data_IF_379535921299
#
_entry.id   IF_379535921299
#
_cell.length_a   1.000
_cell.length_b   1.000
_cell.length_c   1.000
_cell.angle_alpha   90.00
_cell.angle_beta   90.00
_cell.angle_gamma   90.00
#
_symmetry.space_group_name_H-M   'P 1'
#
loop_
_entity.id
_entity.type
_entity.pdbx_description
1 polymer ?
#
# COMPACT_ATOMS: atom_id res chain seq x y z
N UNK A 1 -15.44 -29.11 68.64
CA UNK A 1 -16.82 -29.32 67.90
C UNK A 1 -17.13 -28.88 66.83
N UNK A 2 -17.43 -29.43 65.17
CA UNK A 2 -16.97 -29.44 64.19
C UNK A 2 -18.39 -28.23 63.50
N UNK A 3 -18.25 -27.74 62.21
CA UNK A 3 -17.40 -27.89 61.04
C UNK A 3 -17.85 -27.07 60.16
N UNK A 4 -17.50 -27.40 58.98
CA UNK A 4 -17.77 -27.17 57.47
C UNK A 4 -18.76 -25.93 57.02
N UNK A 5 -18.84 -25.56 55.71
CA UNK A 5 -17.84 -25.52 54.49
C UNK A 5 -18.66 -24.26 53.81
N UNK A 6 -17.69 -23.61 53.08
CA UNK A 6 -18.58 -23.04 51.69
C UNK A 6 -17.03 -21.73 51.19
N UNK A 7 -16.73 -22.27 49.52
CA UNK A 7 -15.84 -21.73 49.01
C UNK A 7 -16.78 -20.51 47.87
N UNK A 8 -16.82 -19.70 47.48
CA UNK A 8 -16.94 -18.46 46.40
C UNK A 8 -16.03 -18.01 46.29
N UNK A 9 -14.81 -17.52 44.94
CA UNK A 9 -15.50 -17.70 43.90
C UNK A 9 -14.81 -15.96 43.07
N UNK A 10 -14.01 -16.03 42.33
CA UNK A 10 -13.54 -14.71 41.88
C UNK A 10 -14.50 -14.01 41.12
N UNK A 11 -14.31 -12.51 41.26
CA UNK A 11 -15.51 -11.60 40.59
C UNK A 11 -14.16 -10.98 39.61
N UNK A 12 -14.69 -10.93 38.38
CA UNK A 12 -13.98 -10.21 37.25
C UNK A 12 -14.59 -8.79 37.40
N UNK A 13 -13.97 -7.76 36.96
CA UNK A 13 -14.64 -5.96 37.12
C UNK A 13 -15.50 -6.04 35.63
N UNK A 14 -16.59 -6.38 35.58
CA UNK A 14 -17.24 -6.30 34.00
C UNK A 14 -17.23 -4.98 33.07
N UNK A 15 -17.21 -4.86 32.08
CA UNK A 15 -17.38 -4.40 31.34
C UNK A 15 -18.26 -3.26 31.30
N UNK A 16 -18.12 -1.78 31.16
CA UNK A 16 -19.51 -0.59 31.24
C UNK A 16 -20.16 -1.24 30.62
N UNK A 17 -21.84 -0.77 31.45
CA UNK A 17 -23.19 -1.61 30.73
C UNK A 17 -23.28 -0.35 29.60
N UNK A 18 -23.82 -0.97 28.37
CA UNK A 18 -23.95 -0.51 27.48
C UNK A 18 -25.19 0.43 27.15
N UNK A 19 -25.59 0.96 28.19
CA UNK A 19 -26.77 2.36 28.97
C UNK A 19 -25.95 2.87 29.11
N UNK A 20 -25.23 3.56 29.16
CA UNK A 20 -24.03 4.52 29.04
C UNK A 20 -23.82 5.18 27.92
N UNK A 21 -23.51 3.84 27.23
CA UNK A 21 -23.14 4.44 25.50
C UNK A 21 -24.62 5.24 24.56
N UNK A 22 -26.01 4.42 24.78
CA UNK A 22 -26.23 5.08 24.18
C UNK A 22 -26.90 6.58 24.90
N UNK A 23 -26.59 6.83 26.36
CA UNK A 23 -27.41 8.30 26.84
C UNK A 23 -26.27 9.39 25.88
N UNK A 24 -24.96 9.58 25.33
CA UNK A 24 -23.89 10.45 24.67
C UNK A 24 -24.26 10.50 23.43
N UNK A 25 -25.09 9.75 22.54
CA UNK A 25 -25.80 10.09 21.41
C UNK A 25 -27.29 10.67 20.69
N UNK A 26 -28.02 10.91 22.02
CA UNK A 26 -28.89 11.31 21.38
C UNK A 26 -30.33 10.85 20.55
N UNK A 27 -30.16 9.18 20.54
CA UNK A 27 -30.82 8.33 19.57
C UNK A 27 -32.15 7.87 20.39
N UNK A 28 -33.49 8.38 20.48
CA UNK A 28 -34.44 8.00 21.52
C UNK A 28 -35.69 7.46 20.63
N UNK A 29 -35.39 6.96 19.68
CA UNK A 29 -35.99 6.37 18.85
C UNK A 29 -36.48 4.92 17.91
N UNK A 30 -35.51 3.99 18.65
CA UNK A 30 -35.49 2.70 18.45
C UNK A 30 -35.99 1.72 19.71
N UNK A 31 -36.76 1.71 20.58
CA UNK A 31 -37.26 1.01 21.71
C UNK A 31 -38.67 0.42 21.60
N UNK A 32 -39.14 0.36 20.76
CA UNK A 32 -40.83 -0.10 20.56
C UNK A 32 -40.74 -1.10 19.38
N UNK A 33 -39.94 -2.06 18.89
CA UNK A 33 -40.00 -3.23 17.94
C UNK A 33 -39.15 -3.96 18.59
N UNK A 34 -38.65 -4.56 19.62
CA UNK A 34 -38.13 -5.43 19.93
C UNK A 34 -38.40 -6.69 21.18
N UNK A 35 -39.89 -6.25 20.97
CA UNK A 35 -40.79 -7.59 22.47
C UNK A 35 -41.86 -7.56 21.68
N UNK A 36 -42.13 -8.19 21.02
CA UNK A 36 -43.53 -9.30 20.39
C UNK A 36 -43.39 -10.18 20.61
N UNK A 37 -43.35 -11.62 20.63
CA UNK A 37 -43.85 -12.93 20.00
C UNK A 37 -42.36 -13.67 19.49
N UNK A 38 -42.03 -14.33 20.19
CA UNK A 38 -41.65 -15.81 19.85
C UNK A 38 -42.58 -16.90 20.25
N UNK A 39 -42.90 -17.00 19.29
CA UNK A 39 -44.32 -18.73 19.70
C UNK A 39 -44.96 -19.04 17.99
N UNK A 40 -44.73 -19.85 18.17
CA UNK A 40 -44.96 -20.96 17.02
C UNK A 40 -44.36 -20.96 15.39
N UNK A 41 -43.90 -22.57 15.35
CA UNK A 41 -43.46 -22.89 13.64
C UNK A 41 -44.31 -23.27 13.34
N UNK A 42 -44.34 -23.17 12.17
CA UNK A 42 -44.91 -24.00 10.85
C UNK A 42 -43.85 -23.79 9.65
N UNK A 43 -43.44 -25.07 9.31
CA UNK A 43 -43.07 -26.09 8.13
C UNK A 43 -42.81 -25.90 6.90
N UNK A 44 -42.43 -26.42 5.89
CA UNK A 44 -41.35 -25.92 4.99
C UNK A 44 -42.61 -25.12 3.96
N UNK A 45 -41.78 -24.87 2.55
CA UNK A 45 -41.89 -24.10 1.51
C UNK A 45 -40.97 -24.53 0.31
N UNK A 46 -41.51 -25.35 -0.53
CA UNK A 46 -41.17 -25.25 -1.95
C UNK A 46 -40.51 -23.90 -3.01
N UNK A 47 -39.52 -24.42 -3.76
CA UNK A 47 -39.38 -23.20 -4.89
C UNK A 47 -40.32 -22.94 -5.64
N UNK A 48 -41.13 -22.09 -5.56
CA UNK A 48 -42.36 -21.65 -6.95
C UNK A 48 -41.64 -21.07 -8.05
N UNK A 49 -41.91 -22.02 -8.78
CA UNK A 49 -41.54 -21.42 -10.15
C UNK A 49 -42.18 -20.02 -11.00
N UNK A 50 -41.75 -18.90 -11.15
CA UNK A 50 -42.20 -17.98 -11.92
C UNK A 50 -42.13 -18.04 -13.27
N UNK A 51 -42.68 -18.26 -13.93
CA UNK A 51 -42.36 -17.42 -15.52
C UNK A 51 -42.84 -16.45 -15.80
N UNK A 52 -41.71 -15.59 -16.77
CA UNK A 52 -41.94 -14.84 -18.12
C UNK A 52 -42.46 -13.31 -17.00
N UNK A 53 -41.46 -12.72 -17.64
CA UNK A 53 -41.83 -11.47 -18.64
C UNK A 53 -40.39 -10.51 -18.81
N UNK A 54 -40.18 -10.61 -19.61
CA UNK A 54 -38.27 -9.93 -20.30
C UNK A 54 -39.28 -8.62 -21.20
N UNK A 55 -37.64 -7.72 -20.50
CA UNK A 55 -37.22 -6.52 -20.13
C UNK A 55 -36.07 -6.79 -20.93
N UNK A 56 -35.64 -6.48 -21.91
CA UNK A 56 -34.21 -6.49 -22.50
C UNK A 56 -33.79 -5.31 -22.37
N UNK A 57 -33.03 -4.71 -20.93
CA UNK A 57 -32.08 -3.19 -21.27
C UNK A 57 -30.77 -4.32 -21.75
N UNK A 58 -30.30 -4.32 -23.02
CA UNK A 58 -29.36 -4.87 -23.67
C UNK A 58 -28.40 -3.62 -23.67
N UNK A 59 -27.33 -3.97 -22.58
CA UNK A 59 -25.94 -2.96 -22.19
C UNK A 59 -25.03 -4.39 -23.32
N UNK A 60 -24.62 -3.73 -24.10
CA UNK A 60 -23.35 -4.47 -24.66
C UNK A 60 -22.00 -4.66 -23.86
N UNK A 61 -21.99 -6.23 -24.32
CA UNK A 61 -21.03 -6.42 -23.59
C UNK A 61 -20.17 -6.35 -24.66
N UNK A 62 -18.88 -5.68 -25.05
CA UNK A 62 -18.00 -5.89 -25.93
C UNK A 62 -17.50 -7.36 -25.82
N UNK A 63 -17.37 -8.02 -26.63
CA UNK A 63 -17.23 -9.05 -26.55
C UNK A 63 -15.39 -9.06 -26.76
N UNK A 64 -14.56 -10.36 -26.38
CA UNK A 64 -13.51 -10.22 -26.59
C UNK A 64 -13.01 -11.05 -27.85
N UNK A 65 -13.01 -9.67 -29.33
CA UNK A 65 -12.39 -9.86 -30.51
C UNK A 65 -11.03 -9.21 -30.25
N UNK A 66 -10.53 -9.89 -31.45
CA UNK A 66 -8.92 -9.52 -32.01
C UNK A 66 -8.92 -7.91 -31.67
N UNK A 67 -8.00 -6.78 -30.95
CA UNK A 67 -7.65 -5.69 -30.77
C UNK A 67 -7.49 -4.84 -32.22
N UNK A 68 -8.15 -3.71 -32.53
CA UNK A 68 -8.61 -3.14 -33.61
C UNK A 68 -7.07 -2.36 -33.67
N UNK A 69 -6.71 -2.81 -35.09
CA UNK A 69 -5.10 -2.26 -35.02
C UNK A 69 -5.47 -0.78 -34.99
N UNK A 70 -3.88 -0.26 -34.26
CA UNK A 70 -3.53 1.08 -33.52
C UNK A 70 -3.67 1.50 -32.50
N UNK A 71 -4.16 -0.02 -31.58
CA UNK A 71 -3.61 0.52 -29.93
C UNK A 71 -2.20 -0.10 -29.63
N UNK A 72 -1.87 0.93 -29.16
CA UNK A 72 -0.54 0.57 -28.37
C UNK A 72 -0.98 0.72 -26.60
N UNK A 73 0.25 0.15 -25.91
CA UNK A 73 0.31 0.23 -24.18
C UNK A 73 1.34 1.22 -23.58
N UNK A 74 0.83 2.06 -22.82
CA UNK A 74 1.96 2.61 -22.43
C UNK A 74 1.56 2.42 -20.99
N UNK A 75 2.89 2.15 -20.33
CA UNK A 75 3.37 2.04 -18.38
C UNK A 75 3.49 3.42 -18.06
N UNK A 76 2.76 3.98 -17.43
CA UNK A 76 2.90 5.34 -16.65
C UNK A 76 3.37 5.36 -15.13
N UNK A 77 4.56 5.85 -14.67
CA UNK A 77 5.05 5.92 -13.58
C UNK A 77 4.39 6.79 -12.55
N UNK A 78 3.37 6.71 -11.34
CA UNK A 78 2.77 7.93 -10.85
C UNK A 78 3.52 8.20 -9.30
N UNK A 79 3.97 9.54 -9.28
CA UNK A 79 4.23 9.92 -7.94
C UNK A 79 2.76 9.95 -7.07
N UNK A 80 2.92 9.47 -5.94
CA UNK A 80 1.58 10.22 -4.75
C UNK A 80 2.11 9.73 -3.64
N UNK A 81 1.20 10.62 -2.60
CA UNK A 81 1.27 10.86 -1.47
C UNK A 81 0.24 10.08 -0.41
N UNK A 82 0.98 9.59 0.79
CA UNK A 82 -0.54 9.04 1.96
C UNK A 82 -0.36 9.80 3.02
N UNK A 83 -1.12 10.45 3.70
CA UNK A 83 -1.03 11.03 4.61
C UNK A 83 -2.50 11.33 5.91
N UNK A 84 -2.67 11.63 6.44
CA UNK A 84 -3.86 11.70 7.92
C UNK A 84 -4.80 10.84 7.70
N UNK A 85 -5.95 10.70 7.96
CA UNK A 85 -6.71 9.80 8.57
C UNK A 85 -6.44 8.37 7.79
N UNK A 86 -6.07 8.19 6.31
CA UNK A 86 -6.06 7.41 5.65
C UNK A 86 -5.00 6.75 5.55
N UNK A 87 -3.95 6.59 6.35
CA UNK A 87 -2.54 6.48 6.71
C UNK A 87 -2.79 4.63 7.78
N UNK A 88 -3.93 4.64 8.46
CA UNK A 88 -4.84 3.67 8.90
C UNK A 88 -5.07 2.49 7.62
N UNK A 89 -5.37 3.28 6.57
CA UNK A 89 -6.00 1.67 5.36
C UNK A 89 -4.59 1.13 4.94
N UNK A 90 -4.12 -0.19 4.76
CA UNK A 90 -3.45 -1.36 4.86
C UNK A 90 -2.77 -1.65 3.03
N UNK A 91 -1.99 -2.09 3.10
CA UNK A 91 -1.60 -1.84 1.81
C UNK A 91 -2.63 -2.27 0.41
N UNK A 92 -2.94 -3.51 1.06
CA UNK A 92 -4.37 -4.10 0.35
C UNK A 92 -5.58 -3.26 0.21
N UNK A 93 -5.80 -2.14 1.07
CA UNK A 93 -7.23 -1.06 1.05
C UNK A 93 -6.58 -0.11 0.13
N UNK A 94 -5.24 0.60 -0.16
CA UNK A 94 -4.39 1.50 -1.04
C UNK A 94 -4.86 0.40 -2.36
N UNK A 95 -4.82 -0.55 -2.51
CA UNK A 95 -4.82 -1.16 -3.46
C UNK A 95 -6.05 -1.25 -4.27
N UNK A 96 -7.02 -0.90 -3.45
CA UNK A 96 -8.78 -1.08 -4.25
C UNK A 96 -8.74 0.25 -4.35
N UNK A 97 -8.46 1.20 -3.19
CA UNK A 97 -8.87 2.73 -3.78
C UNK A 97 -8.59 2.85 -4.83
N UNK A 98 -7.06 2.45 -5.24
CA UNK A 98 -6.65 2.78 -6.96
C UNK A 98 -7.61 2.17 -7.82
N UNK A 99 -8.05 0.88 -7.74
CA UNK A 99 -8.62 0.25 -8.63
C UNK A 99 -9.65 1.21 -8.92
N UNK A 100 -10.49 1.54 -7.92
CA UNK A 100 -11.72 2.46 -8.29
C UNK A 100 -11.21 3.46 -8.62
N UNK A 101 -9.94 4.16 -8.36
CA UNK A 101 -10.17 5.90 -8.76
C UNK A 101 -9.59 5.77 -9.92
N UNK A 102 -8.47 4.58 -10.68
CA UNK A 102 -8.93 4.67 -12.20
C UNK A 102 -9.97 4.58 -12.56
N UNK A 103 -10.81 3.83 -12.58
CA UNK A 103 -11.90 3.48 -13.14
C UNK A 103 -12.36 5.32 -12.57
N UNK A 104 -12.89 5.79 -11.84
CA UNK A 104 -13.52 6.84 -11.51
C UNK A 104 -13.35 7.53 -12.61
N UNK A 105 -11.68 8.33 -13.17
CA UNK A 105 -11.25 9.08 -13.53
C UNK A 105 -11.49 8.28 -15.04
N UNK A 106 -11.70 7.66 -15.04
CA UNK A 106 -12.25 7.22 -16.75
C UNK A 106 -11.17 6.85 -17.60
N UNK A 107 -9.97 6.12 -16.94
CA UNK A 107 -8.48 6.01 -17.37
C UNK A 107 -8.63 5.33 -18.08
N UNK A 108 -7.99 4.56 -19.30
CA UNK A 108 -8.36 3.91 -20.54
C UNK A 108 -7.25 2.62 -19.93
N UNK A 109 -6.97 2.47 -18.77
CA UNK A 109 -6.26 1.19 -18.61
C UNK A 109 -6.27 -0.05 -19.47
N UNK A 110 -5.16 -0.48 -19.33
CA UNK A 110 -5.07 -2.46 -19.90
C UNK A 110 -5.41 -2.89 -18.40
N UNK A 111 -5.96 -4.11 -18.58
CA UNK A 111 -6.58 -4.93 -18.24
C UNK A 111 -5.52 -6.50 -18.33
N UNK A 112 -5.81 -7.09 -17.42
CA UNK A 112 -5.22 -9.16 -17.34
C UNK A 112 -6.26 -9.46 -18.12
N UNK A 113 -5.77 -10.67 -18.58
CA UNK A 113 -6.48 -11.63 -19.51
C UNK A 113 -7.23 -12.78 -18.55
N UNK A 114 -7.96 -13.50 -19.15
CA UNK A 114 -8.63 -14.42 -17.95
C UNK A 114 -9.97 -13.74 -17.71
N UNK A 115 -10.70 -15.30 -16.72
CA UNK A 115 -12.01 -15.29 -16.22
C UNK A 115 -12.49 -13.70 -15.61
N UNK A 116 -11.12 -12.89 -14.90
CA UNK A 116 -11.75 -12.09 -13.87
C UNK A 116 -10.90 -10.39 -14.33
N UNK A 117 -11.03 -10.15 -15.53
CA UNK A 117 -10.12 -9.05 -15.81
C UNK A 117 -9.58 -7.91 -14.48
N UNK A 118 -8.31 -7.37 -14.18
CA UNK A 118 -8.12 -6.68 -13.54
C UNK A 118 -7.47 -5.60 -14.15
N UNK A 119 -7.42 -4.29 -13.37
CA UNK A 119 -6.40 -3.48 -14.10
C UNK A 119 -5.37 -3.49 -14.13
N UNK A 120 -4.19 -3.44 -15.16
CA UNK A 120 -3.06 -3.61 -14.75
C UNK A 120 -2.56 -2.15 -13.92
N UNK A 121 -1.57 -2.36 -12.84
CA UNK A 121 -1.43 -1.73 -11.69
C UNK A 121 -0.11 -2.15 -11.12
N UNK A 122 0.65 -2.15 -11.05
CA UNK A 122 2.11 -2.28 -10.31
C UNK A 122 2.18 -1.55 -9.38
N UNK A 123 2.11 -1.65 -8.15
CA UNK A 123 2.77 -1.05 -7.11
C UNK A 123 4.22 -1.15 -6.64
N UNK A 124 5.06 -0.43 -6.25
CA UNK A 124 6.28 -0.55 -5.86
C UNK A 124 6.10 -0.96 -4.39
N UNK A 125 7.19 -0.40 -3.18
CA UNK A 125 7.42 -0.74 -1.71
C UNK A 125 5.99 -0.38 -0.74
N UNK A 126 5.66 -1.85 -0.64
CA UNK A 126 4.51 -1.53 0.71
C UNK A 126 4.83 -0.71 1.62
N UNK A 127 4.01 0.18 2.09
CA UNK A 127 3.76 1.22 3.23
C UNK A 127 3.16 0.11 4.10
N UNK A 128 3.71 0.39 5.30
CA UNK A 128 3.20 -0.23 6.19
C UNK A 128 1.86 0.53 7.19
N UNK A 129 0.67 -0.15 7.62
CA UNK A 129 -0.38 0.36 8.14
C UNK A 129 0.31 1.28 9.32
N UNK A 130 -0.83 2.56 9.18
CA UNK A 130 -0.31 3.67 9.86
C UNK A 130 1.14 4.80 9.93
N UNK A 131 1.72 4.55 8.62
CA UNK A 131 2.77 5.22 8.37
C UNK A 131 2.42 5.89 6.69
N UNK A 132 2.84 7.48 7.07
CA UNK A 132 2.73 8.26 5.92
C UNK A 132 3.78 8.55 4.99
N UNK A 133 3.32 8.48 3.51
CA UNK A 133 4.26 9.15 2.70
C UNK A 133 3.72 10.39 1.87
N UNK A 134 5.15 11.10 1.02
CA UNK A 134 4.90 11.96 -0.02
C UNK A 134 5.85 11.32 -1.26
N UNK A 135 6.21 10.38 -1.00
CA UNK A 135 6.74 9.55 -2.18
C UNK A 135 6.72 7.91 -2.27
N UNK A 136 4.98 7.77 -2.54
CA UNK A 136 4.97 6.92 -2.89
C UNK A 136 4.56 6.61 -4.31
N UNK A 137 5.37 5.25 -5.34
CA UNK A 137 5.40 5.05 -6.58
C UNK A 137 4.10 3.61 -6.93
N UNK A 138 3.83 4.03 -8.19
CA UNK A 138 3.25 2.83 -8.69
C UNK A 138 3.44 3.05 -9.88
N UNK A 139 3.18 1.69 -11.09
CA UNK A 139 2.81 1.92 -12.78
C UNK A 139 1.51 1.47 -13.21
N UNK A 140 0.82 2.66 -13.64
CA UNK A 140 -0.55 1.72 -14.60
C UNK A 140 -0.06 1.58 -16.22
N UNK A 141 -0.82 0.74 -16.29
CA UNK A 141 -0.67 0.59 -18.44
C UNK A 141 -1.88 1.13 -18.97
N UNK A 142 -1.58 2.04 -19.89
CA UNK A 142 -2.56 2.59 -20.09
C UNK A 142 -2.79 1.56 -22.41
N UNK A 143 -3.63 1.67 -22.24
CA UNK A 143 -4.13 1.10 -23.68
C UNK A 143 -5.04 2.31 -24.68
N UNK A 144 -4.57 2.66 -25.69
CA UNK A 144 -5.42 3.79 -26.48
C UNK A 144 -4.89 3.95 -27.43
N UNK A 145 -4.73 4.96 -28.75
CA UNK A 145 -4.11 5.28 -29.87
C UNK A 145 -2.92 6.38 -29.05
N UNK A 146 -1.66 6.17 -29.94
CA UNK A 146 -0.62 6.91 -29.78
C UNK A 146 -0.80 8.01 -29.26
N UNK A 147 -1.28 8.78 -30.11
CA UNK A 147 -1.08 10.11 -29.35
C UNK A 147 -2.06 10.26 -28.66
N UNK A 148 -3.10 9.83 -28.12
CA UNK A 148 -3.84 9.85 -27.13
C UNK A 148 -3.37 9.39 -25.77
N UNK A 149 -2.39 8.12 -25.53
CA UNK A 149 -1.75 7.40 -24.57
C UNK A 149 -0.79 8.81 -23.55
N UNK A 150 -0.23 9.93 -24.48
CA UNK A 150 0.57 11.12 -23.71
C UNK A 150 -0.36 11.95 -23.31
N UNK A 151 -1.52 12.68 -23.56
CA UNK A 151 -2.67 13.35 -23.60
C UNK A 151 -3.53 12.15 -22.26
N UNK A 152 -3.44 11.62 -22.06
CA UNK A 152 -3.91 10.89 -20.70
C UNK A 152 -2.86 10.78 -19.90
N UNK A 153 -1.46 10.19 -19.85
CA UNK A 153 -0.30 10.12 -19.35
C UNK A 153 -0.10 11.68 -18.14
N UNK A 154 -0.06 12.93 -19.24
CA UNK A 154 -0.20 14.23 -19.03
C UNK A 154 -1.04 14.37 -17.75
N UNK A 155 -2.46 14.26 -17.91
CA UNK A 155 -3.47 14.70 -17.15
C UNK A 155 -3.89 13.84 -16.18
N UNK A 156 -3.05 12.53 -15.93
CA UNK A 156 -3.21 11.49 -14.93
C UNK A 156 -3.28 12.16 -13.34
N UNK A 157 -2.33 13.42 -12.90
CA UNK A 157 -2.36 13.80 -11.49
C UNK A 157 -3.70 14.48 -11.04
N UNK A 158 -3.65 16.01 -11.99
CA UNK A 158 -5.29 15.90 -11.63
C UNK A 158 -6.68 15.22 -11.91
N UNK A 159 -6.46 14.44 -12.74
CA UNK A 159 -7.73 13.68 -12.87
C UNK A 159 -7.88 12.63 -11.49
N UNK A 160 -6.60 11.82 -10.87
CA UNK A 160 -6.76 10.90 -10.11
C UNK A 160 -6.53 11.64 -9.16
N UNK A 161 -6.25 12.61 -8.26
CA UNK A 161 -6.43 13.47 -7.25
C UNK A 161 -7.59 14.06 -6.95
N UNK A 162 -8.41 14.50 -8.09
CA UNK A 162 -10.38 14.95 -8.28
C UNK A 162 -10.85 13.40 -7.53
N UNK A 163 -10.64 12.30 -7.79
CA UNK A 163 -11.46 11.32 -7.23
C UNK A 163 -10.73 10.33 -6.14
N UNK A 164 -9.21 10.50 -5.88
CA UNK A 164 -8.88 9.85 -4.66
C UNK A 164 -9.59 10.48 -3.70
N UNK A 165 -9.52 9.81 -2.64
CA UNK A 165 -10.05 10.24 -0.68
C UNK A 165 -8.76 11.39 -0.17
N UNK A 166 -9.49 12.06 0.41
CA UNK A 166 -8.66 13.04 1.49
C UNK A 166 -7.34 12.43 2.02
N UNK A 167 -6.08 13.48 1.97
CA UNK A 167 -4.91 12.36 2.06
C UNK A 167 -3.90 11.58 1.07
N UNK A 168 -4.95 11.58 -0.14
CA UNK A 168 -4.32 11.33 -0.90
C UNK A 168 -4.18 11.64 -2.16
N UNK A 169 -3.05 11.82 -2.65
CA UNK A 169 -2.69 12.54 -4.26
C UNK A 169 -1.75 12.06 -4.97
N UNK A 170 -2.07 12.51 -6.34
CA UNK A 170 -0.90 12.49 -7.29
C UNK A 170 -0.17 14.00 -7.68
N UNK A 171 1.18 13.60 -7.75
CA UNK A 171 1.76 14.23 -7.90
C UNK A 171 2.46 15.13 -9.25
N UNK A 172 2.78 13.74 -9.43
CA UNK A 172 3.43 13.33 -11.02
C UNK A 172 3.41 12.32 -11.62
N UNK A 173 3.47 12.64 -13.00
CA UNK A 173 3.21 11.36 -13.80
C UNK A 173 4.67 11.15 -15.04
N UNK A 174 4.85 10.18 -15.31
CA UNK A 174 6.21 9.99 -15.98
C UNK A 174 5.72 8.35 -16.81
N UNK A 175 6.05 8.53 -18.61
CA UNK A 175 5.98 7.46 -19.59
C UNK A 175 7.41 6.76 -19.26
N UNK A 176 7.03 5.40 -18.86
CA UNK A 176 7.93 4.24 -18.91
C UNK A 176 8.66 3.80 -19.96
N UNK A 177 9.29 3.64 -20.36
CA UNK A 177 10.35 2.82 -21.41
C UNK A 177 10.01 1.77 -21.38
N UNK A 178 9.76 1.12 -22.26
CA UNK A 178 9.57 -0.70 -22.79
C UNK A 178 10.80 -1.34 -21.63
N UNK A 179 10.53 -2.30 -21.01
CA UNK A 179 11.65 -3.06 -20.31
C UNK A 179 11.83 -2.70 -19.17
N UNK A 180 11.59 -1.24 -18.82
CA UNK A 180 11.76 -0.61 -17.25
C UNK A 180 11.82 -1.48 -16.27
N UNK A 181 12.79 -1.24 -15.49
CA UNK A 181 12.98 -2.54 -14.31
C UNK A 181 11.75 -1.94 -13.21
N UNK A 182 11.28 -3.12 -12.80
CA UNK A 182 10.04 -3.00 -11.41
C UNK A 182 10.32 -1.98 -10.20
N UNK A 183 9.54 -1.46 -10.04
CA UNK A 183 9.59 -0.20 -9.35
C UNK A 183 10.38 -1.12 -7.89
N UNK A 184 10.10 -1.94 -7.30
CA UNK A 184 10.24 -3.01 -6.21
C UNK A 184 11.78 -3.32 -6.31
N UNK A 185 12.30 -3.50 -7.83
CA UNK A 185 13.44 -3.84 -8.05
C UNK A 185 14.38 -2.98 -7.78
N UNK A 186 13.96 -1.56 -8.94
CA UNK A 186 14.94 -0.72 -8.94
C UNK A 186 15.46 0.08 -7.38
N UNK A 187 14.34 0.23 -6.42
CA UNK A 187 14.36 0.85 -5.28
C UNK A 187 15.88 0.19 -4.54
N UNK A 188 16.68 1.08 -4.04
CA UNK A 188 17.48 0.61 -3.34
C UNK A 188 17.50 1.01 -1.55
N UNK A 189 16.79 2.36 -1.48
CA UNK A 189 17.26 2.42 -0.05
C UNK A 189 15.83 3.65 -0.31
N UNK A 190 15.60 3.93 1.04
CA UNK A 190 14.18 5.16 1.37
C UNK A 190 14.79 6.20 2.67
N UNK A 191 14.32 7.46 2.40
CA UNK A 191 14.62 8.43 3.57
C UNK A 191 13.31 8.41 4.29
N UNK A 192 13.16 8.51 5.42
CA UNK A 192 12.16 8.30 6.63
C UNK A 192 12.18 9.69 7.70
N UNK A 193 11.16 10.29 8.08
CA UNK A 193 11.18 11.01 9.07
C UNK A 193 10.32 10.20 9.96
N UNK A 194 10.63 9.78 11.35
CA UNK A 194 10.46 9.70 12.61
C UNK A 194 10.30 10.99 13.85
N UNK A 195 9.37 11.23 13.67
CA UNK A 195 8.73 12.22 14.70
C UNK A 195 8.79 11.16 16.12
N UNK A 196 9.59 11.38 17.29
CA UNK A 196 10.13 10.88 18.18
C UNK A 196 8.89 10.83 19.39
N UNK A 197 8.66 10.51 20.28
CA UNK A 197 8.08 10.46 21.35
C UNK A 197 8.74 9.67 22.33
N UNK A 198 8.53 10.73 23.64
CA UNK A 198 8.92 10.56 24.78
C UNK A 198 10.71 10.25 24.90
N UNK A 199 11.23 11.21 24.15
CA UNK A 199 13.03 11.52 23.98
C UNK A 199 13.11 12.74 23.46
N UNK A 200 14.08 13.26 24.63
CA UNK A 200 14.63 14.55 24.22
C UNK A 200 15.30 14.64 23.16
N UNK A 201 15.97 15.91 22.76
CA UNK A 201 16.76 15.83 21.72
C UNK A 201 18.20 15.45 22.07
N UNK A 202 18.45 15.40 23.23
CA UNK A 202 20.24 15.06 23.40
C UNK A 202 20.26 13.68 23.53
N UNK A 203 18.87 13.09 23.91
CA UNK A 203 18.92 11.11 24.22
C UNK A 203 19.15 10.91 22.63
N UNK A 204 18.29 11.15 21.99
CA UNK A 204 17.94 11.20 20.31
C UNK A 204 19.67 11.43 19.60
N UNK A 205 20.27 12.45 19.57
CA UNK A 205 21.49 13.02 19.40
C UNK A 205 22.55 11.81 19.73
N UNK A 206 22.51 11.21 20.80
CA UNK A 206 23.33 10.15 21.62
C UNK A 206 23.03 8.83 20.95
N UNK A 207 21.67 8.80 20.98
CA UNK A 207 21.39 7.21 19.72
C UNK A 207 21.81 7.08 18.40
N UNK A 208 21.71 8.29 17.92
CA UNK A 208 22.20 8.67 16.86
C UNK A 208 23.71 8.09 16.62
N UNK A 209 24.48 8.87 17.50
CA UNK A 209 26.35 8.44 17.48
C UNK A 209 26.46 7.24 17.44
N UNK A 210 25.48 6.70 18.56
CA UNK A 210 26.30 5.39 18.76
C UNK A 210 25.32 4.24 17.96
N UNK A 211 24.60 4.49 17.14
CA UNK A 211 24.52 4.22 15.40
C UNK A 211 25.39 4.44 14.76
N UNK A 212 25.83 5.63 14.64
CA UNK A 212 26.66 5.99 13.42
C UNK A 212 28.51 5.55 13.60
N UNK A 213 28.55 5.18 15.33
CA UNK A 213 29.97 4.85 14.95
C UNK A 213 29.94 3.45 16.07
N UNK A 214 28.98 2.77 15.23
CA UNK A 214 28.74 1.24 15.69
C UNK A 214 29.27 0.41 14.52
N UNK A 215 30.35 -0.75 14.32
CA UNK A 215 30.94 -1.19 13.44
C UNK A 215 30.16 -2.44 13.25
N UNK A 216 28.47 -2.40 13.69
CA UNK A 216 28.36 -3.84 12.99
C UNK A 216 26.20 -3.98 14.17
N UNK A 217 25.39 -3.74 13.31
CA UNK A 217 24.19 -3.45 13.81
C UNK A 217 23.25 -4.50 13.47
N UNK A 218 23.37 -5.81 14.56
CA UNK A 218 22.91 -7.03 14.40
C UNK A 218 21.52 -6.99 14.25
N UNK A 219 20.80 -7.31 13.19
CA UNK A 219 19.51 -7.34 13.42
C UNK A 219 18.26 -8.80 13.39
N UNK A 220 17.63 -9.02 14.54
CA UNK A 220 16.82 -10.24 14.61
C UNK A 220 15.61 -10.25 14.23
N UNK A 221 15.43 -11.19 13.19
CA UNK A 221 14.08 -12.15 12.34
C UNK A 221 13.64 -13.18 13.06
N UNK A 222 12.21 -13.44 13.35
CA UNK A 222 11.87 -15.02 13.41
C UNK A 222 10.59 -14.88 12.53
N UNK A 223 11.40 -16.20 11.80
CA UNK A 223 10.12 -16.34 10.54
C UNK A 223 9.81 -18.06 10.62
N UNK A 224 8.99 -18.41 10.96
CA UNK A 224 8.23 -19.61 11.43
C UNK A 224 8.77 -20.20 12.09
N UNK A 225 9.01 -19.64 13.61
CA UNK A 225 9.98 -20.43 14.54
C UNK A 225 11.38 -20.33 14.35
N UNK A 226 12.18 -19.96 13.24
CA UNK A 226 13.59 -19.79 13.06
C UNK A 226 13.97 -18.07 13.38
N UNK A 227 14.38 -17.88 14.48
CA UNK A 227 15.35 -17.27 14.23
C UNK A 227 16.59 -16.55 13.64
N UNK A 228 16.64 -15.63 12.79
CA UNK A 228 18.15 -14.96 11.86
C UNK A 228 18.45 -14.04 12.34
N UNK A 229 19.43 -13.54 12.82
CA UNK A 229 20.45 -12.66 12.40
C UNK A 229 21.26 -12.35 11.27
N UNK A 230 20.69 -11.17 11.22
CA UNK A 230 21.58 -10.33 10.05
C UNK A 230 22.14 -8.63 10.11
N UNK A 231 23.68 -8.73 10.21
CA UNK A 231 23.92 -7.31 10.55
C UNK A 231 23.09 -6.64 9.40
N UNK A 232 22.87 -5.19 9.88
CA UNK A 232 22.18 -4.52 8.75
C UNK A 232 23.14 -2.86 8.79
N UNK A 233 24.12 -2.71 9.60
CA UNK A 233 25.39 -1.77 9.41
C UNK A 233 25.17 -0.71 8.03
N UNK A 234 25.39 -1.70 6.98
CA UNK A 234 25.64 -1.02 5.13
C UNK A 234 24.39 -0.79 5.01
N UNK A 235 23.37 -1.29 5.76
CA UNK A 235 21.97 -0.83 5.04
C UNK A 235 21.41 0.41 6.09
N UNK A 236 22.27 1.33 6.98
CA UNK A 236 21.61 2.16 7.71
C UNK A 236 22.86 3.72 7.21
N UNK A 237 22.13 4.08 6.01
CA UNK A 237 22.67 5.23 5.20
C UNK A 237 22.59 6.45 6.15
N UNK A 238 22.56 7.71 5.48
CA UNK A 238 22.51 8.98 6.56
C UNK A 238 21.59 9.12 7.10
N UNK A 239 21.84 9.61 8.55
CA UNK A 239 21.39 9.97 9.85
C UNK A 239 21.19 11.08 10.51
N UNK A 240 20.26 11.30 11.40
CA UNK A 240 20.42 13.21 12.06
C UNK A 240 19.44 13.62 12.65
N UNK A 241 19.64 14.15 13.50
CA UNK A 241 18.14 14.57 14.62
C UNK A 241 18.13 16.25 13.50
N UNK A 242 16.46 16.63 13.29
CA UNK A 242 16.71 18.28 13.29
C UNK A 242 15.58 18.41 14.70
N UNK A 243 16.16 19.55 14.61
CA UNK A 243 15.36 20.50 16.02
C UNK A 243 14.06 20.67 15.95
N UNK A 244 12.93 20.00 16.57
CA UNK A 244 11.59 20.60 16.11
C UNK A 244 11.01 21.38 17.29
N UNK A 245 10.37 22.51 17.27
CA UNK A 245 9.51 23.56 18.36
C UNK A 245 8.44 22.40 19.09
N UNK A 246 8.42 21.15 18.88
CA UNK A 246 7.59 20.54 19.79
C UNK A 246 8.07 18.93 20.15
N UNK A 247 9.25 18.82 19.85
CA UNK A 247 10.18 17.65 20.01
C UNK A 247 11.09 17.33 18.72
N UNK A 248 11.89 16.36 19.25
CA UNK A 248 12.98 15.30 18.56
C UNK A 248 12.48 14.68 16.88
N UNK A 249 13.31 15.11 15.90
CA UNK A 249 12.65 14.67 14.92
C UNK A 249 13.65 13.83 14.29
N UNK A 250 13.35 12.49 14.01
CA UNK A 250 14.80 11.73 13.46
C UNK A 250 14.63 11.54 12.07
N UNK A 251 15.82 11.52 10.94
CA UNK A 251 15.44 11.85 9.28
C UNK A 251 16.68 10.57 9.25
N UNK A 252 16.39 9.53 8.78
CA UNK A 252 17.16 8.24 8.47
C UNK A 252 17.01 7.72 6.98
N UNK A 253 18.05 7.31 6.35
CA UNK A 253 18.16 6.69 4.79
C UNK A 253 18.33 5.11 5.61
N UNK A 254 17.04 3.99 4.93
CA UNK A 254 17.25 2.83 5.03
C UNK A 254 16.77 2.05 4.10
N UNK A 255 18.02 1.05 3.46
CA UNK A 255 18.66 0.45 2.74
C UNK A 255 16.94 -0.65 2.48
N UNK A 256 16.72 -1.09 1.48
CA UNK A 256 15.73 -2.35 0.81
C UNK A 256 16.25 -3.53 0.37
N UNK A 257 17.94 -3.26 0.21
CA UNK A 257 18.49 -4.71 -0.47
C UNK A 257 19.83 -4.91 0.63
N UNK A 258 20.16 -6.11 0.73
CA UNK A 258 19.97 -7.42 -0.02
C UNK A 258 18.63 -8.08 1.09
N UNK A 259 18.00 -7.33 2.17
CA UNK A 259 16.58 -7.12 3.06
C UNK A 259 16.29 -5.60 3.53
N UNK A 260 15.09 -5.51 3.13
CA UNK A 260 15.00 -4.04 3.94
C UNK A 260 14.87 -4.00 5.37
N UNK A 261 15.56 -2.99 5.69
CA UNK A 261 15.36 -2.34 7.38
C UNK A 261 14.21 -1.85 7.49
N UNK A 262 13.32 -2.44 8.47
CA UNK A 262 11.88 -1.64 9.02
C UNK A 262 11.57 -0.36 9.74
N UNK A 263 11.27 0.67 9.15
CA UNK A 263 11.37 1.93 10.02
C UNK A 263 11.23 1.50 11.91
N UNK A 264 10.10 0.73 12.04
CA UNK A 264 10.19 -0.12 13.49
C UNK A 264 11.09 -0.90 13.77
N UNK A 265 12.26 -1.58 13.39
CA UNK A 265 13.17 -2.40 13.13
C UNK A 265 14.61 -1.39 13.60
N UNK A 266 14.46 -0.45 12.90
CA UNK A 266 15.73 0.71 13.03
C UNK A 266 15.54 1.34 14.13
N UNK A 267 14.61 1.61 14.97
CA UNK A 267 14.32 2.21 16.28
C UNK A 267 14.44 1.41 17.14
N UNK A 268 15.04 -0.26 17.47
CA UNK A 268 15.19 -0.53 18.20
C UNK A 268 16.20 -1.23 18.00
N UNK A 269 17.47 -0.78 16.42
CA UNK A 269 18.85 -1.70 17.08
C UNK A 269 19.47 -1.25 18.13
N UNK A 270 19.65 -0.36 18.88
CA UNK A 270 20.27 -0.11 20.15
C UNK A 270 19.78 0.65 21.25
N UNK A 271 19.81 -0.06 22.50
CA UNK A 271 19.30 0.47 23.57
C UNK A 271 19.59 1.51 24.02
N UNK A 272 18.62 2.33 24.81
CA UNK A 272 17.04 1.96 24.88
C UNK A 272 16.68 2.09 23.69
N UNK A 273 15.71 1.37 23.03
CA UNK A 273 15.30 1.45 21.83
C UNK A 273 14.42 2.80 21.75
N UNK A 274 14.14 3.53 20.56
CA UNK A 274 13.35 5.24 20.38
C UNK A 274 12.26 4.61 20.12
N UNK A 275 10.87 5.57 20.43
CA UNK A 275 9.64 5.67 19.93
C UNK A 275 9.40 6.62 18.55
N UNK A 276 8.65 6.75 17.92
CA UNK A 276 8.19 7.49 16.91
C UNK A 276 6.04 7.46 16.68
N UNK A 277 5.57 8.25 17.60
CA UNK A 277 4.28 8.56 17.06
C UNK A 277 3.80 8.78 15.62
N UNK A 278 4.96 9.65 15.01
CA UNK A 278 4.59 9.53 13.55
C UNK A 278 6.08 8.96 12.72
N UNK A 279 5.58 8.25 11.35
CA UNK A 279 6.68 7.89 11.11
C UNK A 279 6.64 8.18 9.29
N UNK A 280 6.75 8.47 8.56
CA UNK A 280 7.17 9.49 7.09
C UNK A 280 7.75 8.85 5.94
N UNK A 281 7.39 8.27 4.98
CA UNK A 281 8.79 7.75 3.96
C UNK A 281 8.74 9.44 3.21
N UNK A 282 10.12 9.66 3.22
CA UNK A 282 10.15 10.89 2.74
C UNK A 282 10.54 10.81 1.03
N UNK A 283 11.61 10.11 0.85
CA UNK A 283 11.72 9.61 -0.58
C UNK A 283 11.94 7.80 -0.54
N UNK A 284 11.78 7.88 -1.88
CA UNK A 284 12.64 6.50 -2.21
C UNK A 284 14.13 6.52 -3.47
N UNK A 285 14.77 6.01 -3.31
CA UNK A 285 15.98 6.34 -3.97
C UNK A 285 16.59 4.95 -4.68
N UNK A 286 16.61 5.16 -6.18
CA UNK A 286 17.14 4.14 -6.74
C UNK A 286 18.66 4.73 -6.99
N UNK A 287 19.43 3.94 -6.60
CA UNK A 287 21.39 3.91 -6.85
C UNK A 287 21.99 3.59 -8.05
N UNK A 288 22.20 3.82 -8.88
CA UNK A 288 22.97 3.23 -10.13
C UNK A 288 23.98 4.46 -10.39
N UNK A 289 25.39 3.60 -10.76
CA UNK A 289 26.84 4.20 -10.80
C UNK A 289 26.98 5.76 -9.96
N UNK A 290 26.74 5.15 -8.55
CA UNK A 290 27.04 5.93 -7.43
C UNK A 290 26.04 7.02 -7.14
N UNK A 291 24.91 7.37 -8.27
CA UNK A 291 24.40 8.57 -8.48
C UNK A 291 23.27 8.06 -8.20
N UNK A 292 22.10 9.16 -7.90
CA UNK A 292 20.57 8.94 -7.00
C UNK A 292 19.72 9.66 -7.67
N UNK A 293 18.66 8.45 -7.77
CA UNK A 293 17.41 9.25 -8.59
C UNK A 293 16.79 8.56 -7.92
N UNK A 294 15.30 9.75 -7.55
CA UNK A 294 13.80 9.58 -7.74
C UNK A 294 13.30 8.51 -8.72
N UNK A 295 12.31 7.10 -8.51
CA UNK A 295 11.43 6.48 -9.36
C UNK A 295 10.60 7.29 -10.26
N UNK A 296 10.93 8.32 -10.77
CA UNK A 296 10.52 9.35 -11.11
C UNK A 296 11.18 9.65 -12.75
N UNK A 297 12.45 9.46 -12.64
CA UNK A 297 13.71 9.64 -13.70
C UNK A 297 13.32 8.56 -15.07
N UNK A 298 12.66 9.20 -16.03
CA UNK A 298 13.36 8.22 -17.02
C UNK A 298 14.06 7.63 -17.53
N UNK A 299 14.60 6.70 -17.36
CA UNK A 299 15.76 6.12 -17.53
C UNK A 299 16.30 6.59 -18.55
N UNK A 300 17.62 6.64 -18.56
CA UNK A 300 18.46 7.82 -19.32
C UNK A 300 18.17 7.71 -20.78
N UNK A 301 17.55 9.10 -21.00
CA UNK A 301 16.82 9.25 -22.51
C UNK A 301 15.22 9.20 -22.01
N UNK A 302 14.76 10.66 -22.17
CA UNK A 302 13.30 11.07 -22.07
C UNK A 302 12.68 10.43 -23.67
N UNK A 303 11.74 10.01 -24.10
CA UNK A 303 11.12 9.78 -25.43
C UNK A 303 10.81 11.47 -25.07
N UNK A 304 11.19 11.94 -26.33
CA UNK A 304 10.74 13.19 -26.71
C UNK A 304 9.50 12.81 -27.27
N UNK A 305 8.88 13.99 -26.80
CA UNK A 305 7.37 13.91 -28.19
C UNK A 305 7.49 13.84 -29.56
N UNK A 306 7.47 12.62 -30.06
CA UNK A 306 7.85 12.00 -31.70
C UNK A 306 8.76 11.35 -31.70
N UNK A 307 9.45 10.20 -30.76
CA UNK A 307 9.66 9.42 -31.13
C UNK A 307 9.24 8.17 -31.12
N UNK A 308 9.22 7.49 -32.06
CA UNK A 308 8.41 6.11 -32.66
C UNK A 308 8.09 5.50 -32.21
N UNK A 309 6.70 5.19 -31.71
CA UNK A 309 5.72 4.10 -31.36
C UNK A 309 6.03 3.09 -32.07
N UNK A 310 7.05 2.29 -32.30
CA UNK A 310 7.29 1.18 -33.15
C UNK A 310 8.49 -0.14 -32.47
N UNK A 311 7.89 -0.15 -31.27
CA UNK A 311 8.42 -1.52 -30.41
C UNK A 311 7.39 -2.46 -29.57
N UNK A 312 6.22 -3.07 -30.81
CA UNK A 312 5.34 -3.86 -30.08
C UNK A 312 6.28 -4.71 -29.49
N UNK A 313 6.45 -5.07 -28.33
CA UNK A 313 6.91 -6.65 -27.40
C UNK A 313 5.19 -7.18 -27.45
N UNK A 314 4.80 -8.26 -28.39
CA UNK A 314 4.54 -8.86 -28.10
C UNK A 314 4.67 -10.04 -27.10
N UNK A 315 3.82 -10.05 -25.84
CA UNK A 315 3.90 -11.11 -24.77
C UNK A 315 3.03 -12.08 -24.96
N UNK A 316 3.45 -12.99 -25.43
CA UNK A 316 3.02 -14.12 -25.90
C UNK A 316 3.70 -15.44 -25.67
N UNK A 317 4.87 -15.32 -24.75
CA UNK A 317 5.75 -16.81 -24.84
C UNK A 317 6.00 -17.02 -23.31
N UNK A 318 4.45 -17.83 -22.57
CA UNK A 318 5.00 -18.28 -21.34
C UNK A 318 6.20 -19.59 -21.88
N UNK A 319 7.32 -19.58 -21.32
CA UNK A 319 7.88 -21.30 -21.33
C UNK A 319 7.30 -22.06 -20.88
N UNK A 320 6.80 -23.16 -21.61
CA UNK A 320 6.38 -24.47 -21.40
C UNK A 320 7.39 -25.35 -20.14
N UNK A 321 7.23 -25.17 -18.71
CA UNK A 321 7.62 -25.74 -18.01
C UNK A 321 8.18 -27.59 -18.74
N UNK A 322 9.44 -28.08 -19.02
CA UNK A 322 9.64 -29.64 -19.09
C UNK A 322 9.31 -30.26 -17.71
N UNK A 323 8.65 -31.36 -18.06
CA UNK A 323 8.55 -32.54 -16.86
C UNK A 323 9.91 -33.48 -16.79
N UNK A 324 10.84 -33.20 -15.90
CA UNK A 324 11.56 -33.82 -15.08
C UNK A 324 11.35 -35.11 -15.18
N UNK A 325 11.80 -35.98 -15.90
CA UNK A 325 11.55 -37.34 -15.58
C UNK A 325 12.28 -38.02 -14.68
N UNK A 326 11.68 -38.76 -13.51
CA UNK A 326 12.42 -39.71 -12.60
C UNK A 326 12.88 -40.63 -13.15
N UNK A 327 14.46 -41.37 -13.39
CA UNK A 327 14.75 -42.01 -13.26
C UNK A 327 16.53 -42.23 -12.83
#
# INVERSE_FOLDING_TARGET
>A
MAGLAGRSGGVRPGGLPLDALLRLRGVHGLRHRARRGLGDAPRGREPGNRSGSAAAGARARAAAGDPPAGRCVLRVRLRWSKHGKIRFCGHRDAARIWERAVRRAGLPVAYSQGFSPRPRISFGLALATGQESVAEYLDVDLRASGEELYDWASGMPERLSAVLPDGMAVHDACPLRPGAVSLQEAVTSCTWEFALTETDTALAAAWVEQVRSADSLPLQRERKGRTTTSDVRDAVGDLHILDASSGSVLVAELGTKPRAVRPAEFLHLIAPPLAAGRVRRLHQWITRDGERYEPLAPEAGALAPGGDVLAAASIDAVPAAQPEVCA
#
